data_IF_269025253897
#
_entry.id   IF_269025253897
#
_cell.length_a   1.000
_cell.length_b   1.000
_cell.length_c   1.000
_cell.angle_alpha   90.00
_cell.angle_beta   90.00
_cell.angle_gamma   90.00
#
_symmetry.space_group_name_H-M   'P 1'
#
loop_
_entity.id
_entity.type
_entity.pdbx_description
1 polymer ?
#
# COMPACT_ATOMS: atom_id res chain seq x y z
N UNK A 1 -52.24 -3.88 6.35
CA UNK A 1 -50.73 -3.39 6.57
C UNK A 1 -50.09 -4.16 5.18
N UNK A 2 -49.20 -2.81 4.27
CA UNK A 2 -48.99 -3.26 2.64
C UNK A 2 -47.60 -3.98 2.69
N UNK A 3 -47.66 -4.99 2.16
CA UNK A 3 -46.35 -5.91 1.79
C UNK A 3 -45.36 -4.96 1.27
N UNK A 4 -45.40 -3.57 1.08
CA UNK A 4 -44.53 -3.06 0.59
C UNK A 4 -43.65 -2.20 1.53
N UNK A 5 -44.71 -1.81 2.49
CA UNK A 5 -43.89 -0.46 3.76
C UNK A 5 -42.81 -1.56 4.56
N UNK A 6 -43.18 -3.21 4.98
CA UNK A 6 -42.28 -3.90 5.40
C UNK A 6 -41.59 -4.25 4.85
N UNK A 7 -41.31 -3.96 3.54
CA UNK A 7 -39.84 -4.81 2.85
C UNK A 7 -39.32 -3.24 2.67
N UNK A 8 -39.88 -2.14 2.80
CA UNK A 8 -39.08 -0.78 2.96
C UNK A 8 -38.41 -0.80 4.21
N UNK A 9 -39.17 -0.59 5.47
CA UNK A 9 -38.42 -0.54 6.54
C UNK A 9 -37.57 -1.67 7.00
N UNK A 10 -37.26 -3.13 6.60
CA UNK A 10 -36.43 -3.75 6.30
C UNK A 10 -35.21 -3.29 5.22
N UNK A 11 -35.64 -2.69 4.18
CA UNK A 11 -34.35 -2.23 3.72
C UNK A 11 -33.70 -1.10 4.31
N UNK A 12 -34.28 -0.24 5.11
CA UNK A 12 -34.19 0.85 5.19
C UNK A 12 -33.17 0.17 6.81
N UNK A 13 -33.96 -0.87 7.55
CA UNK A 13 -33.19 -1.15 9.08
C UNK A 13 -31.89 -1.62 8.43
N UNK A 14 -32.07 -2.78 7.31
CA UNK A 14 -30.18 -3.20 6.68
C UNK A 14 -29.33 -1.76 6.54
N UNK A 15 -29.78 -0.88 5.72
CA UNK A 15 -29.13 0.10 5.13
C UNK A 15 -28.62 0.93 6.61
N UNK A 16 -28.97 1.27 7.98
CA UNK A 16 -28.75 1.55 8.74
C UNK A 16 -28.21 0.70 9.59
N UNK A 17 -28.22 -0.31 9.29
CA UNK A 17 -27.13 -1.28 10.27
C UNK A 17 -25.83 -1.38 9.30
N UNK A 18 -25.98 -1.44 7.77
CA UNK A 18 -24.65 -1.61 6.88
C UNK A 18 -23.70 0.19 7.31
N UNK A 19 -24.86 1.36 7.16
CA UNK A 19 -23.99 2.40 8.20
C UNK A 19 -23.49 2.56 8.90
N UNK A 20 -23.89 1.66 10.32
CA UNK A 20 -24.02 1.81 11.62
C UNK A 20 -22.77 1.21 11.36
N UNK A 21 -22.33 0.19 11.10
CA UNK A 21 -21.16 -0.74 11.22
C UNK A 21 -19.94 -0.33 10.45
N UNK A 22 -19.99 0.21 8.81
CA UNK A 22 -19.13 1.36 8.69
C UNK A 22 -18.67 2.59 9.41
N UNK A 23 -19.51 3.37 9.69
CA UNK A 23 -18.97 4.04 10.83
C UNK A 23 -18.34 3.78 11.88
N UNK A 24 -18.52 2.11 12.50
CA UNK A 24 -18.13 1.77 13.69
C UNK A 24 -16.36 1.53 13.30
N UNK A 25 -16.30 0.84 12.03
CA UNK A 25 -15.00 0.21 11.17
C UNK A 25 -14.60 1.60 11.17
N UNK A 26 -15.01 2.85 10.45
CA UNK A 26 -13.74 4.00 10.44
C UNK A 26 -13.29 4.43 11.48
N UNK A 27 -13.75 4.14 12.45
CA UNK A 27 -13.92 5.05 13.89
C UNK A 27 -12.19 4.07 14.57
N UNK A 28 -12.13 2.78 13.94
CA UNK A 28 -10.86 2.29 14.04
C UNK A 28 -9.69 2.75 13.75
N UNK A 29 -9.84 3.20 12.30
CA UNK A 29 -8.62 4.30 11.47
C UNK A 29 -8.51 5.13 11.88
N UNK A 30 -9.50 6.32 12.82
CA UNK A 30 -9.40 7.25 13.19
C UNK A 30 -8.56 7.57 14.69
N UNK A 31 -8.10 6.37 15.07
CA UNK A 31 -7.49 5.88 16.12
C UNK A 31 -6.13 6.40 15.98
N UNK A 32 -5.87 7.28 16.97
CA UNK A 32 -4.22 8.31 17.19
C UNK A 32 -3.03 7.65 17.17
N UNK A 33 -3.25 6.13 17.57
CA UNK A 33 -2.17 5.02 17.76
C UNK A 33 -2.19 4.94 16.75
N UNK A 34 -3.12 4.10 16.05
CA UNK A 34 -3.27 3.31 14.84
C UNK A 34 -2.36 4.66 13.53
N UNK A 35 -3.25 5.55 13.60
CA UNK A 35 -2.51 6.87 12.96
C UNK A 35 -1.00 7.12 12.77
N UNK A 36 -0.70 7.17 14.16
CA UNK A 36 0.43 7.24 14.35
C UNK A 36 1.56 6.30 13.97
N UNK A 37 1.02 4.71 14.03
CA UNK A 37 1.56 3.49 13.61
C UNK A 37 2.07 3.37 12.35
N UNK A 38 1.00 3.83 11.26
CA UNK A 38 0.75 3.96 9.74
C UNK A 38 1.83 5.35 9.49
N UNK A 39 1.82 6.20 10.06
CA UNK A 39 2.91 6.85 9.83
C UNK A 39 4.33 6.64 9.91
N UNK A 40 4.51 6.39 10.96
CA UNK A 40 6.19 5.79 11.36
C UNK A 40 6.47 4.78 10.30
N UNK A 41 5.52 4.22 10.18
CA UNK A 41 6.03 2.87 9.71
C UNK A 41 5.92 3.01 7.96
N UNK A 42 5.04 4.25 7.56
CA UNK A 42 5.23 4.56 6.25
C UNK A 42 7.06 5.30 6.00
N UNK A 43 7.20 6.41 6.78
CA UNK A 43 8.22 7.25 6.99
C UNK A 43 9.39 6.16 6.93
N UNK A 44 9.56 5.13 8.27
CA UNK A 44 10.37 4.20 8.01
C UNK A 44 11.24 3.45 6.87
N UNK A 45 9.68 3.39 6.14
CA UNK A 45 9.80 2.28 4.99
C UNK A 45 10.46 3.11 3.79
N UNK A 46 9.72 4.41 3.80
CA UNK A 46 10.44 5.35 2.13
C UNK A 46 11.75 5.25 2.72
N UNK A 47 12.65 5.65 3.97
CA UNK A 47 13.65 6.10 4.45
C UNK A 47 14.62 4.31 3.85
N UNK A 48 14.17 3.49 3.75
CA UNK A 48 14.84 2.26 3.84
C UNK A 48 14.76 1.96 1.78
N UNK A 49 13.93 2.14 1.61
CA UNK A 49 13.31 2.25 0.05
C UNK A 49 14.44 3.10 -0.32
N UNK A 50 14.75 4.55 -0.03
CA UNK A 50 15.80 5.94 -0.74
C UNK A 50 17.02 4.73 -0.69
N UNK A 51 17.21 4.67 0.60
CA UNK A 51 18.96 3.88 1.10
C UNK A 51 19.21 2.86 0.46
N UNK A 52 17.98 2.21 -0.46
CA UNK A 52 18.34 0.97 -0.99
C UNK A 52 18.00 0.83 -2.31
N UNK A 53 17.44 1.95 -3.23
CA UNK A 53 17.33 2.57 -4.40
C UNK A 53 18.88 3.59 -4.37
N UNK A 54 19.07 4.60 -3.29
CA UNK A 54 20.68 5.00 -3.81
C UNK A 54 22.36 3.91 -3.70
N UNK A 55 21.94 3.24 -2.92
CA UNK A 55 23.23 2.00 -2.79
C UNK A 55 23.02 1.23 -4.04
N UNK A 56 21.51 0.72 -4.94
CA UNK A 56 21.59 -0.05 -5.72
C UNK A 56 22.03 1.00 -6.93
N UNK A 57 21.76 2.02 -6.93
CA UNK A 57 22.19 2.95 -8.27
C UNK A 57 23.40 3.06 -8.30
N UNK A 58 24.27 3.09 -7.28
CA UNK A 58 25.80 3.48 -7.22
C UNK A 58 26.54 2.04 -7.22
N UNK A 59 25.95 0.64 -6.98
CA UNK A 59 26.92 -0.53 -6.60
C UNK A 59 26.44 -0.97 -8.51
N UNK A 60 25.61 -0.96 -8.83
CA UNK A 60 25.40 -1.19 -10.25
C UNK A 60 25.64 -0.44 -11.36
N UNK A 61 26.19 0.13 -11.39
CA UNK A 61 26.73 1.70 -12.00
C UNK A 61 28.24 1.39 -12.27
N UNK A 62 28.66 0.39 -11.67
CA UNK A 62 29.89 0.06 -11.46
C UNK A 62 31.00 -1.18 -12.11
N UNK A 63 31.01 -1.48 -13.49
CA UNK A 63 31.40 -2.66 -14.02
C UNK A 63 30.98 -3.75 -14.33
N UNK A 64 30.91 -4.19 -15.60
CA UNK A 64 29.94 -5.38 -16.20
C UNK A 64 29.85 -6.84 -15.59
N UNK A 65 31.30 -7.24 -15.00
CA UNK A 65 31.31 -8.31 -14.38
C UNK A 65 31.15 -8.43 -12.91
N UNK A 66 30.54 -7.34 -12.45
CA UNK A 66 30.50 -7.65 -11.06
C UNK A 66 28.84 -7.18 -11.34
N UNK A 67 28.06 -6.29 -11.81
CA UNK A 67 26.86 -6.61 -12.31
C UNK A 67 26.18 -7.65 -11.46
N UNK A 68 25.91 -9.01 -12.18
CA UNK A 68 25.14 -10.02 -12.48
C UNK A 68 25.82 -10.33 -10.52
N UNK A 69 26.62 -10.16 -10.14
CA UNK A 69 26.86 -11.00 -8.61
C UNK A 69 26.01 -9.75 -7.41
N UNK A 70 26.41 -8.27 -7.97
CA UNK A 70 25.66 -7.12 -6.85
C UNK A 70 24.21 -7.56 -7.10
N UNK A 71 23.58 -7.33 -8.31
CA UNK A 71 22.27 -7.16 -8.33
C UNK A 71 21.82 -8.44 -7.84
N UNK A 72 22.04 -9.48 -8.04
CA UNK A 72 21.53 -10.59 -6.93
C UNK A 72 21.82 -10.48 -5.93
N UNK A 73 22.61 -10.32 -5.07
CA UNK A 73 22.93 -10.03 -3.59
C UNK A 73 22.08 -8.39 -3.25
N UNK A 74 21.68 -7.81 -3.99
CA UNK A 74 20.60 -6.38 -3.96
C UNK A 74 19.81 -6.88 -4.01
N UNK A 75 19.07 -7.64 -4.37
CA UNK A 75 17.51 -8.61 -4.46
C UNK A 75 17.55 -9.48 -3.82
N UNK A 76 18.18 -10.39 -2.95
CA UNK A 76 18.00 -10.86 -1.17
C UNK A 76 17.84 -10.13 -0.31
N UNK A 77 18.33 -9.34 -0.77
CA UNK A 77 18.85 -8.41 0.37
C UNK A 77 17.45 -7.96 0.67
N UNK A 78 16.66 -7.13 -0.46
CA UNK A 78 15.56 -6.51 -0.60
C UNK A 78 14.64 -7.64 -0.17
N UNK A 79 14.29 -8.62 -0.78
CA UNK A 79 13.52 -9.53 -0.34
C UNK A 79 13.80 -9.57 1.22
N UNK A 80 14.93 -10.21 1.90
CA UNK A 80 15.11 -9.99 3.28
C UNK A 80 14.54 -8.82 4.05
N UNK A 81 14.45 -7.64 3.53
CA UNK A 81 14.22 -6.52 3.95
C UNK A 81 12.22 -6.34 4.26
N UNK A 82 12.15 -6.98 3.27
CA UNK A 82 10.22 -6.67 2.73
C UNK A 82 10.18 -7.40 3.96
N UNK A 83 10.46 -8.99 3.98
CA UNK A 83 9.81 -10.19 4.95
C UNK A 83 9.97 -9.55 6.56
N UNK A 84 11.20 -8.89 6.53
CA UNK A 84 11.35 -8.57 8.05
C UNK A 84 10.82 -7.43 8.43
N UNK A 85 10.87 -6.14 7.38
CA UNK A 85 9.58 -4.94 7.48
C UNK A 85 8.38 -5.90 7.49
N UNK A 86 8.05 -6.56 6.94
CA UNK A 86 6.50 -7.30 6.71
C UNK A 86 6.06 -7.84 7.94
N UNK A 87 7.08 -8.59 8.79
CA UNK A 87 6.74 -9.04 9.91
C UNK A 87 6.54 -8.06 10.91
N UNK A 88 7.53 -7.20 11.15
CA UNK A 88 7.75 -5.69 12.07
C UNK A 88 6.00 -4.84 11.58
N UNK A 89 5.58 -4.63 10.92
CA UNK A 89 4.55 -4.56 10.41
C UNK A 89 3.47 -5.27 10.58
N UNK A 90 3.17 -6.28 10.59
CA UNK A 90 2.64 -7.58 11.00
C UNK A 90 2.19 -7.30 12.38
N UNK A 91 3.45 -7.44 13.78
CA UNK A 91 3.60 -7.48 14.66
C UNK A 91 2.82 -6.55 15.49
N UNK A 92 3.30 -4.91 14.99
CA UNK A 92 3.25 -3.85 15.20
C UNK A 92 1.34 -3.27 15.76
N UNK A 93 1.02 -3.50 14.07
CA UNK A 93 -0.42 -3.24 13.88
C UNK A 93 -0.95 -4.51 14.69
N UNK A 94 -0.87 -5.71 14.98
CA UNK A 94 -0.84 -6.95 15.95
C UNK A 94 -1.14 -6.36 17.27
N UNK A 95 -0.48 -5.99 17.53
CA UNK A 95 0.12 -5.21 19.22
C UNK A 95 -1.26 -4.02 19.31
N UNK A 96 -1.26 -3.15 18.57
CA UNK A 96 -2.09 -2.23 18.86
C UNK A 96 -3.74 -2.63 18.71
N UNK A 97 -4.13 -3.45 17.81
CA UNK A 97 -5.34 -4.18 17.87
C UNK A 97 -5.65 -5.22 18.76
N UNK A 98 -4.57 -5.97 19.68
CA UNK A 98 -4.67 -6.56 20.72
C UNK A 98 -5.23 -5.67 22.12
N UNK A 99 -4.53 -4.78 21.93
CA UNK A 99 -4.91 -3.70 23.35
C UNK A 99 -6.65 -3.07 23.35
N UNK A 100 -7.16 -3.71 21.92
CA UNK A 100 -8.62 -3.62 21.47
C UNK A 100 -9.19 -4.28 21.47
N UNK A 101 -8.89 -5.48 22.12
CA UNK A 101 -9.50 -7.15 21.88
C UNK A 101 -10.44 -7.13 20.56
N UNK A 102 -9.48 -6.88 19.39
CA UNK A 102 -9.71 -6.73 18.11
C UNK A 102 -7.94 -7.66 17.04
N UNK A 103 -8.84 -8.39 16.34
CA UNK A 103 -7.67 -9.59 15.64
C UNK A 103 -7.04 -8.25 14.28
N UNK A 104 -5.88 -8.78 13.57
CA UNK A 104 -5.99 -8.34 12.38
C UNK A 104 -6.95 -9.08 11.63
N UNK A 105 -7.40 -10.07 11.45
CA UNK A 105 -8.43 -10.34 10.69
C UNK A 105 -9.58 -9.59 10.59
N UNK A 106 -9.85 -8.78 11.58
CA UNK A 106 -10.98 -7.92 11.57
C UNK A 106 -10.64 -6.39 10.95
N UNK A 107 -9.40 -5.91 11.18
CA UNK A 107 -8.77 -4.65 10.48
C UNK A 107 -8.62 -5.23 8.66
N UNK A 108 -8.30 -6.41 8.66
CA UNK A 108 -8.47 -7.09 7.05
C UNK A 108 -9.95 -7.06 6.78
N UNK A 109 -10.88 -7.46 7.40
CA UNK A 109 -12.03 -7.69 7.07
C UNK A 109 -12.63 -5.75 7.06
N UNK A 110 -12.07 -5.05 7.83
CA UNK A 110 -12.72 -3.95 7.54
C UNK A 110 -11.91 -3.01 6.32
N UNK A 111 -10.42 -3.14 6.11
CA UNK A 111 -9.95 -2.70 4.37
C UNK A 111 -10.53 -3.46 3.58
N UNK A 112 -10.98 -4.34 3.83
CA UNK A 112 -11.10 -5.41 2.28
C UNK A 112 -12.69 -5.17 2.41
N UNK A 113 -13.33 -5.77 3.22
CA UNK A 113 -14.96 -6.28 3.15
C UNK A 113 -14.96 -7.82 3.41
N UNK A 114 -16.15 -8.19 3.68
CA UNK A 114 -16.55 -9.87 3.54
C UNK A 114 -16.39 -10.11 1.52
N UNK A 115 -16.52 -9.10 0.86
CA UNK A 115 -16.97 -9.27 -0.64
C UNK A 115 -15.75 -8.98 -1.37
N UNK A 116 -14.78 -8.42 -1.33
CA UNK A 116 -13.64 -7.69 -2.24
C UNK A 116 -12.07 -9.41 -1.89
N UNK A 117 -12.04 -10.14 -1.40
CA UNK A 117 -11.10 -10.87 -1.18
C UNK A 117 -10.27 -11.32 -2.45
N UNK A 118 -11.70 -11.54 -3.19
CA UNK A 118 -11.61 -12.07 -4.90
C UNK A 118 -10.59 -10.74 -5.64
N UNK A 119 -11.15 -9.94 -5.53
CA UNK A 119 -10.80 -8.49 -6.34
C UNK A 119 -9.46 -8.44 -5.66
N UNK A 120 -8.44 -8.57 -4.38
CA UNK A 120 -7.24 -8.45 -4.07
C UNK A 120 -6.81 -9.91 -4.54
N UNK A 121 -7.22 -11.13 -4.42
CA UNK A 121 -6.44 -12.59 -5.31
C UNK A 121 -6.22 -11.75 -6.53
N UNK A 122 -7.15 -11.42 -7.19
CA UNK A 122 -7.51 -10.90 -8.85
C UNK A 122 -6.30 -10.15 -8.84
N UNK A 123 -6.07 -8.83 -8.00
CA UNK A 123 -5.25 -7.81 -8.43
C UNK A 123 -3.47 -8.19 -8.25
N UNK A 124 -3.30 -9.27 -6.92
CA UNK A 124 -2.48 -9.64 -7.06
C UNK A 124 -1.77 -10.95 -8.08
N UNK A 125 -3.12 -11.68 -8.28
CA UNK A 125 -2.74 -12.64 -9.64
C UNK A 125 -2.23 -11.83 -11.14
N UNK A 126 -2.69 -10.82 -11.27
CA UNK A 126 -2.40 -9.73 -12.26
C UNK A 126 -0.99 -8.90 -12.47
N UNK A 127 -0.40 -9.03 -11.11
CA UNK A 127 0.82 -8.24 -10.86
C UNK A 127 1.79 -9.52 -10.98
N UNK A 128 1.37 -10.44 -10.56
CA UNK A 128 1.90 -11.30 -10.83
C UNK A 128 2.41 -11.99 -12.10
N UNK A 129 1.06 -12.07 -13.13
CA UNK A 129 0.86 -12.58 -14.49
C UNK A 129 2.05 -11.34 -15.30
N UNK A 130 1.08 -10.14 -15.23
CA UNK A 130 1.38 -9.17 -15.76
C UNK A 130 3.37 -8.92 -15.61
N UNK A 131 3.73 -8.85 -14.45
CA UNK A 131 5.27 -9.36 -13.64
C UNK A 131 6.20 -10.71 -14.63
N UNK A 132 5.77 -11.48 -14.45
CA UNK A 132 6.22 -12.76 -15.21
C UNK A 132 6.12 -12.44 -17.18
N UNK A 133 4.78 -11.57 -17.41
CA UNK A 133 5.48 -11.37 -19.18
C UNK A 133 6.35 -10.13 -19.11
N UNK A 134 6.61 -9.14 -18.62
CA UNK A 134 7.39 -7.95 -18.42
C UNK A 134 8.98 -8.22 -18.07
N UNK A 135 8.96 -9.67 -17.42
CA UNK A 135 10.23 -10.34 -16.97
C UNK A 135 10.76 -10.78 -18.51
N UNK A 136 9.99 -11.97 -18.55
CA UNK A 136 9.92 -12.86 -20.42
C UNK A 136 10.60 -11.95 -21.26
N UNK A 137 9.59 -10.95 -21.33
CA UNK A 137 9.95 -9.74 -22.44
C UNK A 137 11.43 -8.82 -22.51
N UNK A 138 11.88 -9.00 -21.46
CA UNK A 138 13.06 -8.35 -20.87
C UNK A 138 12.66 -7.03 -20.79
N UNK A 139 11.34 -6.49 -19.88
CA UNK A 139 11.19 -5.07 -19.83
C UNK A 139 10.53 -5.32 -18.28
N UNK A 140 11.27 -5.79 -17.39
CA UNK A 140 11.23 -5.99 -16.25
C UNK A 140 10.90 -4.75 -15.31
N UNK A 141 11.68 -3.65 -15.70
CA UNK A 141 11.99 -2.28 -14.80
C UNK A 141 10.70 -2.07 -15.39
N UNK A 142 9.63 -2.45 -16.27
CA UNK A 142 8.31 -1.52 -16.28
C UNK A 142 7.62 -1.95 -15.16
N UNK A 143 7.63 -3.17 -14.77
CA UNK A 143 6.73 -3.48 -13.46
C UNK A 143 6.97 -2.47 -12.44
N UNK A 144 8.09 -1.97 -11.89
CA UNK A 144 7.87 -0.78 -10.87
C UNK A 144 6.83 0.21 -10.92
N UNK A 145 7.09 0.92 -12.16
CA UNK A 145 5.86 1.96 -12.34
C UNK A 145 4.18 0.91 -12.62
N UNK A 146 4.14 -0.26 -13.24
CA UNK A 146 2.66 -0.73 -13.26
C UNK A 146 1.92 -0.98 -11.96
N UNK A 147 3.10 -1.48 -11.00
CA UNK A 147 2.71 -1.93 -9.59
C UNK A 147 2.54 -0.37 -9.15
N UNK A 148 2.91 0.14 -8.57
CA UNK A 148 2.73 1.76 -8.05
C UNK A 148 1.06 2.25 -9.02
N UNK A 149 0.59 2.07 -9.79
CA UNK A 149 -0.03 2.48 -10.57
C UNK A 149 -1.06 1.41 -10.31
N UNK A 150 -0.79 0.50 -10.17
CA UNK A 150 -2.26 -1.02 -9.61
C UNK A 150 -2.49 -0.61 -8.60
N UNK A 151 -1.34 -0.50 -7.72
CA UNK A 151 -1.48 -0.38 -6.20
C UNK A 151 -2.28 0.77 -5.69
N UNK A 152 -2.17 2.08 -6.51
CA UNK A 152 -3.37 3.00 -6.61
C UNK A 152 -4.31 3.20 -6.66
N UNK A 153 -5.20 2.25 -7.43
CA UNK A 153 -6.36 1.80 -7.43
C UNK A 153 -7.05 0.88 -6.47
N UNK A 154 -5.67 0.01 -5.74
CA UNK A 154 -6.55 -0.64 -4.59
C UNK A 154 -6.63 0.49 -3.05
N UNK A 155 -5.69 1.64 -3.26
CA UNK A 155 -5.62 2.53 -2.04
C UNK A 155 -6.65 3.46 -2.49
N UNK A 156 -7.04 4.01 -3.44
CA UNK A 156 -8.76 4.73 -4.10
C UNK A 156 -9.62 3.35 -3.29
N UNK A 157 -9.74 2.10 -3.35
CA UNK A 157 -10.88 1.88 -3.04
C UNK A 157 -10.40 1.61 -1.51
N UNK A 158 -9.77 1.83 -0.91
CA UNK A 158 -9.26 2.05 1.02
C UNK A 158 -9.50 3.50 1.40
N UNK A 159 -9.51 4.77 0.35
CA UNK A 159 -9.62 5.97 0.58
C UNK A 159 -11.13 5.68 0.80
N UNK A 160 -11.85 5.28 0.12
CA UNK A 160 -13.43 5.16 -0.15
C UNK A 160 -14.22 4.80 0.91
N UNK A 161 -12.71 4.15 2.23
CA UNK A 161 -13.87 3.67 3.03
C UNK A 161 -13.26 4.09 4.79
N UNK A 162 -12.15 4.39 4.22
CA UNK A 162 -11.06 4.57 5.30
C UNK A 162 -11.37 6.55 5.53
N UNK A 163 -11.46 7.30 4.41
CA UNK A 163 -11.60 8.39 4.74
C UNK A 163 -10.39 9.63 5.43
N UNK A 164 -9.28 8.83 5.33
CA UNK A 164 -8.36 9.75 5.88
C UNK A 164 -7.22 10.20 4.37
N UNK A 165 -6.63 11.63 4.73
CA UNK A 165 -6.12 12.07 3.61
C UNK A 165 -4.90 11.63 3.78
N UNK A 166 -4.50 10.82 4.43
CA UNK A 166 -2.78 10.35 4.32
C UNK A 166 -3.33 8.83 3.29
N UNK A 167 -4.07 8.35 3.24
CA UNK A 167 -4.57 7.46 2.27
C UNK A 167 -4.51 7.76 0.85
N UNK A 168 -5.48 8.80 0.66
CA UNK A 168 -5.55 9.34 -0.42
C UNK A 168 -4.20 10.27 -0.97
N UNK A 169 -3.22 11.12 -0.19
CA UNK A 169 -2.11 11.24 -0.46
C UNK A 169 -1.14 10.27 -1.07
N UNK A 170 -1.33 9.28 -0.56
CA UNK A 170 -0.86 8.24 -0.78
C UNK A 170 -1.17 7.20 -2.55
N UNK A 171 -2.34 7.50 -2.57
CA UNK A 171 -3.04 7.03 -3.97
C UNK A 171 -2.34 7.78 -5.27
N UNK A 172 -2.84 9.09 -4.55
CA UNK A 172 -2.58 10.08 -6.19
C UNK A 172 -1.22 9.85 -6.48
N UNK A 173 -0.32 10.16 -5.20
CA UNK A 173 1.38 10.30 -5.00
C UNK A 173 1.98 8.60 -6.26
N UNK A 174 1.62 7.89 -5.71
CA UNK A 174 1.49 6.81 -6.49
C UNK A 174 1.14 6.34 -8.14
N UNK A 175 0.02 7.53 -8.06
CA UNK A 175 -0.70 6.94 -9.54
C UNK A 175 0.48 7.65 -10.19
N UNK A 176 0.80 9.28 -9.77
CA UNK A 176 1.31 10.55 -10.36
C UNK A 176 2.27 9.71 -10.56
N UNK A 177 3.30 9.03 -9.48
CA UNK A 177 4.72 8.66 -9.80
C UNK A 177 4.70 7.77 -10.42
N UNK A 178 4.04 6.29 -10.79
CA UNK A 178 3.89 5.45 -11.62
C UNK A 178 3.66 5.40 -12.80
N UNK A 179 2.87 6.67 -13.66
CA UNK A 179 2.88 7.19 -14.59
C UNK A 179 4.00 7.81 -15.19
N UNK A 180 4.36 9.08 -14.34
CA UNK A 180 5.69 9.51 -14.35
C UNK A 180 6.78 8.28 -15.14
N UNK A 181 7.13 7.95 -13.92
CA UNK A 181 8.19 6.54 -13.70
C UNK A 181 7.85 5.51 -15.23
N UNK A 182 7.07 5.43 -15.86
CA UNK A 182 6.79 4.94 -17.21
C UNK A 182 7.98 5.48 -18.16
N UNK A 183 8.25 6.87 -18.78
CA UNK A 183 8.62 7.40 -19.42
C UNK A 183 10.09 7.31 -19.15
N UNK A 184 10.48 7.09 -18.03
CA UNK A 184 11.62 7.18 -17.86
C UNK A 184 12.28 6.21 -16.63
N UNK A 185 11.81 4.97 -16.32
CA UNK A 185 11.96 4.11 -15.59
C UNK A 185 13.47 3.47 -15.93
N UNK A 186 13.28 3.19 -17.51
CA UNK A 186 14.25 2.14 -17.85
C UNK A 186 15.82 2.76 -18.29
N UNK A 187 15.58 4.58 -18.10
CA UNK A 187 16.96 4.53 -18.09
C UNK A 187 18.13 4.88 -16.35
N UNK A 188 16.97 4.41 -15.40
CA UNK A 188 17.56 4.21 -14.23
C UNK A 188 16.31 3.76 -13.58
N UNK A 189 16.19 2.75 -13.15
CA UNK A 189 15.55 1.86 -12.56
C UNK A 189 15.27 2.10 -11.20
N UNK A 190 16.47 1.87 -10.48
CA UNK A 190 16.69 2.23 -8.94
C UNK A 190 16.41 3.62 -8.85
N UNK A 191 16.57 4.74 -8.86
CA UNK A 191 16.08 6.31 -8.58
C UNK A 191 14.81 6.72 -8.78
N UNK A 192 14.18 6.17 -10.18
CA UNK A 192 12.57 6.47 -10.00
C UNK A 192 12.14 4.94 -9.97
N UNK A 193 12.38 3.75 -8.94
CA UNK A 193 11.51 2.98 -8.29
C UNK A 193 11.69 3.77 -6.97
N UNK A 194 12.39 4.59 -6.52
CA UNK A 194 12.92 5.13 -4.90
C UNK A 194 11.96 6.38 -4.81
N UNK A 195 11.94 7.26 -6.30
CA UNK A 195 10.98 8.07 -6.31
C UNK A 195 9.09 7.45 -6.44
N UNK A 196 8.77 6.69 -6.94
CA UNK A 196 7.76 5.91 -7.32
C UNK A 196 6.98 5.77 -5.85
N UNK A 197 8.26 4.56 -5.03
CA UNK A 197 7.30 4.03 -4.02
C UNK A 197 8.11 4.97 -2.81
N UNK A 198 9.29 5.12 -2.63
CA UNK A 198 10.03 5.88 -1.68
C UNK A 198 9.08 7.19 -1.39
N UNK A 199 9.48 7.82 -2.42
CA UNK A 199 8.75 9.37 -2.56
C UNK A 199 6.63 9.20 -2.27
N UNK A 200 6.15 7.95 -2.81
CA UNK A 200 4.87 8.20 -2.37
C UNK A 200 4.72 7.63 -0.67
N UNK A 201 5.43 7.23 0.00
CA UNK A 201 5.68 6.42 0.85
C UNK A 201 5.95 7.63 1.92
N UNK A 202 7.02 8.29 1.71
CA UNK A 202 7.44 10.11 2.80
C UNK A 202 6.13 10.80 2.20
N UNK A 203 5.13 10.70 1.07
CA UNK A 203 4.22 12.06 1.33
C UNK A 203 2.91 10.86 2.06
N UNK A 204 2.42 9.96 2.45
CA UNK A 204 2.10 9.25 3.21
C UNK A 204 1.91 9.37 4.65
N UNK A 205 3.73 9.78 4.90
CA UNK A 205 4.03 10.11 6.07
C UNK A 205 3.99 11.41 6.45
N UNK A 206 4.20 12.37 5.36
CA UNK A 206 4.21 14.03 5.86
C UNK A 206 2.51 14.16 5.94
N UNK A 207 1.83 13.57 5.01
CA UNK A 207 0.41 14.01 5.46
C UNK A 207 -0.14 13.48 6.47
N UNK A 208 0.32 12.39 7.16
CA UNK A 208 0.27 12.08 8.08
C UNK A 208 0.29 12.59 9.77
N UNK A 209 1.80 13.36 9.90
CA UNK A 209 2.08 14.31 10.42
C UNK A 209 1.05 15.36 10.38
N UNK A 210 1.32 15.57 9.23
CA UNK A 210 0.13 17.15 8.95
C UNK A 210 -1.09 17.03 9.63
N UNK A 211 -1.66 16.12 9.12
CA UNK A 211 -3.43 15.72 9.90
C UNK A 211 -3.38 15.34 11.22
N UNK A 212 -2.36 14.54 11.71
CA UNK A 212 -2.05 14.64 13.52
C UNK A 212 -2.38 15.76 14.30
N UNK A 213 -2.10 17.15 13.65
CA UNK A 213 -1.14 18.48 14.46
C UNK A 213 -2.71 19.28 14.13
N UNK A 214 -3.18 18.86 12.93
CA UNK A 214 -4.87 19.63 12.73
C UNK A 214 -5.85 19.29 13.52
N UNK A 215 -5.71 18.01 14.46
CA UNK A 215 -6.93 17.31 14.61
C UNK A 215 -6.33 17.25 16.71
#
# INVERSE_FOLDING_TARGET
MNISDEKLQEFESTLKEIRDAAVSDSKLFSDRDLRKTFTWLSLGFSAVIAVFCVAGHSLVGGSDGAVAMYSTLIFWTFIILLVIGGTIKITLISRVMARKNRTIVSLFRIIYGRGPITVIIAAVMSIFATSAFFISAGLGTLMISLSAVLISFGLFSLDMRVRLPEFRALAWSLLISGLITLFFVQQSPWLWGGLAWGGSFFVLGVAGLVSMRAS
#
